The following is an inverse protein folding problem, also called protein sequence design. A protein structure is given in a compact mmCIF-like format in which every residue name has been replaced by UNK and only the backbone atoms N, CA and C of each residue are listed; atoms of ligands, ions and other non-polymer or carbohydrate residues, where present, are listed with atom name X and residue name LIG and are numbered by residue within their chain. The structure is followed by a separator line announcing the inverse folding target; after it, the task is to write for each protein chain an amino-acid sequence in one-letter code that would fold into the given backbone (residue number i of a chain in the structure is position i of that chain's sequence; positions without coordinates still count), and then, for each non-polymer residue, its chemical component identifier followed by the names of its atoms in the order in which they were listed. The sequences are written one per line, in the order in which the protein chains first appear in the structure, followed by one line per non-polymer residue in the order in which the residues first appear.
data_IF_496384720849
#
_entry.id   IF_496384720849
#
_cell.length_a   1.000
_cell.length_b   1.000
_cell.length_c   1.000
_cell.angle_alpha   90.00
_cell.angle_beta   90.00
_cell.angle_gamma   90.00
#
_symmetry.space_group_name_H-M   'P 1'
#
loop_
_entity.id
_entity.type
_entity.pdbx_description
1 polymer ?
#
# COMPACT_ATOMS: atom_id res chain seq x y z
N UNK A 1 -7.60 -2.38 -13.85
CA UNK A 1 -8.57 -1.39 -13.90
C UNK A 1 -7.88 0.29 -13.83
N UNK A 2 -7.32 0.76 -12.62
CA UNK A 2 -7.53 2.02 -13.01
C UNK A 2 -5.95 2.57 -13.28
N UNK A 3 -4.89 1.68 -13.77
CA UNK A 3 -3.21 1.70 -14.16
C UNK A 3 -2.71 2.48 -13.32
N UNK A 4 -3.14 2.39 -12.03
CA UNK A 4 -2.38 3.18 -10.89
C UNK A 4 -0.61 3.31 -10.93
N UNK A 5 -0.12 4.08 -11.27
CA UNK A 5 1.56 3.53 -10.95
C UNK A 5 2.13 3.10 -9.35
N UNK A 6 1.06 3.79 -8.41
CA UNK A 6 1.37 3.54 -6.74
C UNK A 6 0.37 3.64 -6.47
N UNK A 7 -0.10 3.04 -5.25
CA UNK A 7 -1.32 2.57 -4.16
C UNK A 7 -0.45 2.40 -2.97
N UNK A 8 -1.88 3.48 -1.65
CA UNK A 8 -1.29 3.01 -0.56
C UNK A 8 -2.60 1.96 0.26
N UNK A 9 -2.18 1.16 0.73
CA UNK A 9 -3.08 0.69 1.93
C UNK A 9 -4.11 1.37 2.68
N UNK A 10 -5.14 1.34 2.95
CA UNK A 10 -5.66 2.49 3.86
C UNK A 10 -6.75 1.85 4.43
N UNK A 11 -7.31 2.56 5.59
CA UNK A 11 -8.84 1.94 6.30
C UNK A 11 -8.68 0.50 7.15
N UNK A 12 -7.42 0.01 7.02
CA UNK A 12 -7.13 -0.98 7.97
C UNK A 12 -6.24 -0.17 9.39
N UNK A 13 -6.22 -0.75 10.63
CA UNK A 13 -5.73 -1.17 11.76
C UNK A 13 -6.18 0.29 12.70
N UNK A 14 -7.46 0.70 12.51
CA UNK A 14 -8.10 1.89 13.11
C UNK A 14 -9.25 1.58 14.11
N UNK A 15 -10.02 0.85 13.13
CA UNK A 15 -11.59 0.54 13.73
C UNK A 15 -11.97 -0.74 13.50
N UNK A 16 -12.55 -1.24 13.99
CA UNK A 16 -12.65 -2.34 13.85
C UNK A 16 -14.28 -2.38 13.35
N UNK A 17 -14.67 -2.57 11.75
CA UNK A 17 -15.08 -2.84 11.28
C UNK A 17 -16.22 -3.98 10.42
N UNK A 18 -15.71 -5.07 10.63
CA UNK A 18 -16.00 -6.52 10.28
C UNK A 18 -15.28 -7.14 11.50
N UNK A 19 -15.46 -9.07 11.12
CA UNK A 19 -14.96 -9.88 12.16
C UNK A 19 -13.07 -10.26 11.81
N UNK A 20 -12.49 -9.47 10.69
CA UNK A 20 -11.37 -9.54 10.13
C UNK A 20 -10.41 -9.34 11.49
N UNK A 21 -9.08 -9.91 11.73
CA UNK A 21 -8.30 -9.43 12.60
C UNK A 21 -8.00 -8.15 12.13
N UNK A 22 -7.65 -7.32 12.83
CA UNK A 22 -7.04 -5.75 12.68
C UNK A 22 -6.13 -5.51 12.07
N UNK A 23 -5.17 -6.73 12.15
CA UNK A 23 -3.49 -7.02 11.40
C UNK A 23 -3.41 -7.93 11.07
N UNK A 24 -4.76 -8.05 10.37
CA UNK A 24 -4.65 -9.15 8.87
C UNK A 24 -4.78 -8.59 7.35
N UNK A 25 -4.85 -7.29 7.21
CA UNK A 25 -5.50 -6.74 5.96
C UNK A 25 -3.68 -6.74 5.45
N UNK A 26 -2.27 -5.69 6.26
CA UNK A 26 -1.53 -5.87 5.35
C UNK A 26 -0.91 -7.19 5.37
N UNK A 27 -1.08 -8.41 5.80
CA UNK A 27 -0.65 -9.37 5.24
C UNK A 27 -1.07 -9.98 4.28
N UNK A 28 -2.65 -9.94 4.24
CA UNK A 28 -3.14 -10.36 3.10
C UNK A 28 -2.78 -9.77 1.88
N UNK A 29 -2.85 -8.18 2.03
CA UNK A 29 -2.30 -7.86 0.96
C UNK A 29 -1.15 -7.90 0.58
N UNK A 30 0.36 -7.99 1.37
CA UNK A 30 1.71 -8.41 1.15
C UNK A 30 1.35 -10.29 0.34
N UNK A 31 0.50 -11.37 0.41
CA UNK A 31 0.77 -12.28 0.06
C UNK A 31 -0.18 -12.12 -1.30
N UNK A 32 -0.72 -11.45 -1.50
CA UNK A 32 -1.88 -11.10 -3.36
C UNK A 32 -0.78 -10.50 -3.85
N UNK A 33 0.14 -9.35 -3.29
CA UNK A 33 1.33 -8.65 -4.22
C UNK A 33 2.48 -10.01 -4.66
N UNK A 34 2.43 -10.65 -3.90
CA UNK A 34 3.31 -11.68 -3.99
C UNK A 34 2.90 -12.43 -5.15
N UNK A 35 1.62 -12.81 -5.15
CA UNK A 35 0.53 -13.99 -5.95
C UNK A 35 1.02 -13.24 -7.27
N UNK A 36 0.67 -11.78 -7.47
CA UNK A 36 0.33 -10.91 -8.67
C UNK A 36 1.48 -10.54 -9.10
N UNK A 37 2.83 -11.00 -8.80
CA UNK A 37 4.49 -10.50 -8.94
C UNK A 37 4.71 -8.64 -9.23
N UNK A 38 3.89 -8.02 -8.06
CA UNK A 38 3.84 -7.04 -8.01
C UNK A 38 4.88 -6.39 -6.67
N UNK A 39 5.24 -5.74 -6.87
CA UNK A 39 6.77 -5.06 -5.91
C UNK A 39 5.92 -4.21 -4.53
N UNK A 40 6.09 -4.67 -3.21
CA UNK A 40 5.93 -3.80 -2.15
C UNK A 40 6.14 -2.59 -2.37
N UNK A 41 6.99 -1.93 -3.07
CA UNK A 41 7.40 -0.60 -3.13
C UNK A 41 6.31 0.07 -4.12
N UNK A 42 5.48 -0.88 -4.77
CA UNK A 42 4.73 0.06 -5.61
C UNK A 42 3.31 0.06 -5.15
N UNK A 43 2.91 -1.14 -3.96
CA UNK A 43 1.84 -1.18 -3.20
C UNK A 43 2.45 -1.61 -2.04
N UNK A 44 2.21 0.04 -0.93
CA UNK A 44 2.41 -0.29 0.41
C UNK A 44 1.15 -0.12 1.29
N UNK A 45 1.50 -0.27 2.81
CA UNK A 45 0.95 0.35 4.05
C UNK A 45 1.83 1.38 4.41
N UNK A 46 1.07 2.18 4.99
CA UNK A 46 2.42 3.00 6.38
C UNK A 46 2.08 2.77 7.76
N UNK A 47 2.66 3.24 8.78
CA UNK A 47 2.63 3.43 10.01
C UNK A 47 1.52 4.60 10.33
N UNK A 48 0.99 3.90 11.25
CA UNK A 48 0.12 5.06 12.30
C UNK A 48 0.94 6.65 11.94
N UNK A 49 1.02 7.84 11.57
CA UNK A 49 1.58 9.28 11.49
C UNK A 49 2.90 8.70 10.49
N UNK A 50 3.37 7.86 9.90
CA UNK A 50 4.31 7.81 8.94
C UNK A 50 4.06 8.84 7.67
N UNK A 51 5.36 9.70 7.39
CA UNK A 51 5.27 10.36 6.04
C UNK A 51 6.30 9.74 5.24
N UNK A 52 5.78 9.79 3.81
CA UNK A 52 6.97 8.99 2.87
C UNK A 52 7.05 9.93 1.73
N UNK A 53 8.06 10.24 1.34
CA UNK A 53 8.09 11.07 0.10
C UNK A 53 8.47 10.13 -1.03
N UNK A 54 7.90 10.50 -1.95
CA UNK A 54 7.73 10.06 -3.73
C UNK A 54 8.68 10.33 -4.58
N UNK A 55 10.14 10.86 -4.04
CA UNK A 55 10.57 11.03 -4.65
C UNK A 55 10.99 10.73 -6.46
N UNK A 56 10.84 9.62 -6.62
CA UNK A 56 10.95 8.78 -7.58
C UNK A 56 9.87 9.52 -9.10
N UNK A 57 8.54 9.85 -8.38
CA UNK A 57 7.40 10.61 -9.02
C UNK A 57 8.03 12.06 -9.59
N UNK A 58 8.97 12.72 -8.95
CA UNK A 58 9.46 14.15 -9.21
C UNK A 58 10.59 13.71 -10.53
N UNK A 59 11.33 13.14 -10.43
CA UNK A 59 12.21 12.67 -11.11
C UNK A 59 11.47 12.00 -12.69
N UNK A 60 10.78 11.76 -12.88
CA UNK A 60 9.81 11.26 -14.03
C UNK A 60 9.49 12.31 -14.89
N UNK A 61 9.44 13.74 -14.41
CA UNK A 61 8.69 14.75 -14.78
C UNK A 61 9.98 15.41 -15.60
N UNK A 62 10.91 15.54 -15.41
CA UNK A 62 12.34 16.53 -15.50
C UNK A 62 13.37 15.40 -16.72
N UNK A 63 12.51 14.76 -17.70
CA UNK A 63 12.70 14.03 -18.15
C UNK A 63 11.63 13.79 -19.62
#
# INVERSE_FOLDING_TARGET
DINARFSVGIHWGTFILTDEPVIEPPKRLLSALKKEGISKEKFFVMKHGETKMLDFLIKEKEQ
#
